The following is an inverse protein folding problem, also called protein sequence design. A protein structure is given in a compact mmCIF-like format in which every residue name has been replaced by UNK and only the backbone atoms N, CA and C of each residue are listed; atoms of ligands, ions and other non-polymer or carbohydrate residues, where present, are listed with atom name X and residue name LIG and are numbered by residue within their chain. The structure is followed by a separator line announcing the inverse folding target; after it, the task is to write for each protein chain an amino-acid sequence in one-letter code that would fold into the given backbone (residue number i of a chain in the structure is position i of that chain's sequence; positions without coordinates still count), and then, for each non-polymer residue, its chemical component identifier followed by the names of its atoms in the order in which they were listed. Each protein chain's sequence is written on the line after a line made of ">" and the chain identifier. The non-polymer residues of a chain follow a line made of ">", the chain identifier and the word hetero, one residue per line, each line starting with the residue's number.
data_IF_931803338338
#
_entry.id   IF_931803338338
#
_cell.length_a   1.000
_cell.length_b   1.000
_cell.length_c   1.000
_cell.angle_alpha   90.00
_cell.angle_beta   90.00
_cell.angle_gamma   90.00
#
_symmetry.space_group_name_H-M   'P 1'
#
loop_
_entity.id
_entity.type
_entity.pdbx_description
1 polymer ?
#
# COMPACT_ATOMS: atom_id res chain seq x y z
N UNK A 1 -4.05 -7.63 25.20
CA UNK A 1 -4.93 -7.69 24.67
C UNK A 1 -5.08 -7.87 22.87
N UNK A 2 -6.02 -8.18 21.77
CA UNK A 2 -5.77 -8.59 20.87
C UNK A 2 -6.67 -6.97 20.13
N UNK A 3 -6.15 -6.27 19.78
CA UNK A 3 -6.89 -4.69 19.40
C UNK A 3 -7.43 -5.32 18.08
N UNK A 4 -8.79 -4.71 18.00
CA UNK A 4 -9.18 -5.30 16.22
C UNK A 4 -8.80 -4.09 15.27
N UNK A 5 -9.30 -4.34 14.35
CA UNK A 5 -9.11 -3.35 13.34
C UNK A 5 -10.23 -2.33 13.03
N UNK A 6 -9.66 -0.99 13.28
CA UNK A 6 -10.74 0.38 13.50
C UNK A 6 -11.33 0.27 11.99
N UNK A 7 -12.63 0.13 11.66
CA UNK A 7 -12.89 -0.03 10.67
C UNK A 7 -13.15 1.33 9.74
N UNK A 8 -13.35 2.42 10.72
CA UNK A 8 -14.11 3.77 10.48
C UNK A 8 -12.09 4.29 9.96
N UNK A 9 -11.27 3.93 10.32
CA UNK A 9 -9.86 4.36 10.21
C UNK A 9 -9.52 3.76 8.39
N UNK A 10 -10.02 2.57 8.50
CA UNK A 10 -9.50 1.35 6.90
C UNK A 10 -10.47 1.85 6.03
N UNK A 11 -11.99 2.20 6.26
CA UNK A 11 -12.51 2.96 5.23
C UNK A 11 -12.35 3.98 4.70
N UNK A 12 -11.96 5.07 5.91
CA UNK A 12 -11.33 6.21 5.28
C UNK A 12 -10.29 6.55 4.64
N UNK A 13 -9.30 5.72 5.20
CA UNK A 13 -8.01 5.46 4.56
C UNK A 13 -8.31 5.06 3.02
N UNK A 14 -9.16 3.79 2.54
CA UNK A 14 -9.31 3.21 1.51
C UNK A 14 -10.02 4.36 0.30
N UNK A 15 -10.98 4.95 1.13
CA UNK A 15 -11.88 6.48 0.69
C UNK A 15 -10.43 7.28 -0.04
N UNK A 16 -9.87 7.55 0.59
CA UNK A 16 -8.57 8.58 0.10
C UNK A 16 -8.18 8.11 -0.92
N UNK A 17 -7.45 7.07 -0.91
CA UNK A 17 -6.72 6.04 -1.72
C UNK A 17 -7.23 5.91 -2.80
N UNK A 18 -8.97 5.65 -2.92
CA UNK A 18 -9.49 5.70 -4.19
C UNK A 18 -9.46 6.64 -5.42
N UNK A 19 -9.79 7.69 -4.42
CA UNK A 19 -9.75 8.98 -4.80
C UNK A 19 -8.54 9.41 -6.04
N UNK A 20 -7.37 8.95 -5.39
CA UNK A 20 -6.30 9.10 -5.90
C UNK A 20 -6.14 8.63 -7.50
N UNK A 21 -6.14 9.63 -8.42
CA UNK A 21 -6.25 8.93 -10.04
C UNK A 21 -5.01 8.53 -9.84
N UNK A 22 -4.57 6.83 -10.07
CA UNK A 22 -3.59 6.25 -10.83
C UNK A 22 -3.56 5.30 -11.73
N UNK A 23 -4.51 5.47 -12.94
CA UNK A 23 -4.70 4.85 -13.88
C UNK A 23 -3.40 4.71 -14.47
N UNK A 24 -3.37 3.06 -14.75
CA UNK A 24 -2.35 3.00 -15.91
C UNK A 24 -2.62 2.05 -16.90
N UNK A 25 -2.34 2.75 -18.35
CA UNK A 25 -1.40 3.66 -18.27
C UNK A 25 -2.31 5.04 -18.31
N UNK A 26 -2.06 6.72 -18.18
CA UNK A 26 -0.51 6.40 -17.99
C UNK A 26 0.64 5.95 -17.05
N UNK A 27 -0.34 6.19 -15.69
CA UNK A 27 0.52 5.86 -14.52
C UNK A 27 0.98 7.19 -14.08
N UNK A 28 0.70 7.81 -12.97
CA UNK A 28 1.20 8.94 -12.08
C UNK A 28 0.80 7.96 -10.74
N UNK A 29 1.52 7.91 -9.93
CA UNK A 29 1.25 7.19 -8.50
C UNK A 29 1.91 8.16 -7.80
N UNK A 30 2.42 9.92 -8.12
CA UNK A 30 3.23 10.21 -6.83
C UNK A 30 2.15 10.83 -6.00
N UNK A 31 1.02 11.02 -5.79
CA UNK A 31 0.00 11.72 -5.17
C UNK A 31 0.09 10.45 -3.99
N UNK A 32 -0.87 9.45 -4.44
CA UNK A 32 -0.99 7.94 -4.01
C UNK A 32 0.47 7.14 -3.07
N UNK A 33 1.23 7.95 -3.48
CA UNK A 33 2.82 7.42 -2.89
C UNK A 33 2.64 8.28 -1.55
N UNK A 34 3.03 9.59 -1.78
CA UNK A 34 2.78 10.62 -0.89
C UNK A 34 2.00 11.01 0.26
N UNK A 35 0.82 10.19 0.26
CA UNK A 35 -0.46 9.64 1.01
C UNK A 35 0.28 8.58 1.65
N UNK A 36 0.39 7.46 1.26
CA UNK A 36 0.82 6.15 2.32
C UNK A 36 2.49 6.07 2.54
N UNK A 37 3.12 7.21 2.24
CA UNK A 37 3.96 7.72 2.89
C UNK A 37 4.13 8.61 4.47
N UNK A 38 2.98 9.38 4.47
CA UNK A 38 2.87 10.26 5.23
C UNK A 38 2.03 8.79 6.23
N UNK A 39 0.90 8.56 5.57
CA UNK A 39 0.45 7.51 6.71
C UNK A 39 1.82 6.76 7.81
N UNK A 40 2.48 5.72 6.83
CA UNK A 40 3.51 5.02 6.99
C UNK A 40 4.55 5.86 8.22
N UNK A 41 4.83 7.07 8.23
CA UNK A 41 5.63 7.90 8.52
C UNK A 41 4.54 8.21 10.59
N UNK A 42 3.56 8.30 9.82
CA UNK A 42 2.45 8.82 11.18
C UNK A 42 2.39 7.50 11.76
N UNK A 43 2.34 6.40 11.31
CA UNK A 43 2.32 5.15 12.09
C UNK A 43 4.39 4.71 12.73
N UNK A 44 4.83 5.47 12.61
CA UNK A 44 6.64 5.29 13.19
C UNK A 44 7.22 4.55 12.11
N UNK A 45 7.13 4.23 11.13
CA UNK A 45 7.81 3.70 9.99
C UNK A 45 9.02 4.82 9.45
N UNK A 46 10.24 3.85 9.67
CA UNK A 46 10.93 4.99 8.46
C UNK A 46 10.64 4.43 7.10
N UNK A 47 10.90 5.79 6.10
CA UNK A 47 9.56 6.09 4.43
C UNK A 47 10.72 6.29 4.02
N UNK A 48 11.24 6.11 2.72
CA UNK A 48 11.19 6.71 1.67
C UNK A 48 10.68 6.38 0.52
N UNK A 49 10.85 7.63 -0.41
CA UNK A 49 9.66 7.39 -1.60
C UNK A 49 11.20 7.56 -2.61
N UNK A 50 11.13 6.52 -3.37
CA UNK A 50 12.34 6.67 -4.62
C UNK A 50 11.72 6.50 -5.92
N UNK A 51 11.66 7.69 -7.03
CA UNK A 51 11.34 7.85 -8.56
C UNK A 51 11.86 6.37 -9.02
N UNK A 52 11.43 5.79 -9.70
CA UNK A 52 11.70 4.95 -10.92
C UNK A 52 11.53 5.24 -12.44
N UNK A 53 10.46 6.30 -12.55
CA UNK A 53 10.06 7.29 -13.45
C UNK A 53 9.61 8.50 -12.91
N UNK A 54 9.73 9.27 -13.49
CA UNK A 54 8.88 10.80 -13.50
C UNK A 54 7.72 10.72 -13.24
N UNK A 55 7.26 11.08 -11.96
CA UNK A 55 5.77 10.83 -11.34
C UNK A 55 5.34 9.44 -10.84
N UNK A 56 6.25 8.66 -11.44
CA UNK A 56 5.96 6.81 -10.60
C UNK A 56 7.11 6.37 -9.97
N UNK A 57 6.73 6.59 -8.70
CA UNK A 57 7.70 6.32 -7.64
C UNK A 57 7.70 5.42 -6.79
N UNK A 58 8.33 4.33 -6.10
CA UNK A 58 7.95 3.29 -5.03
C UNK A 58 7.92 3.65 -3.73
N UNK A 59 7.38 3.58 -3.12
CA UNK A 59 7.36 3.57 -1.52
C UNK A 59 7.74 2.46 -0.53
N UNK A 60 8.71 2.58 0.05
CA UNK A 60 9.43 1.41 0.70
C UNK A 60 9.61 1.97 2.39
N UNK A 61 8.81 1.08 3.29
CA UNK A 61 8.79 1.77 4.88
C UNK A 61 9.33 0.42 5.40
N UNK A 62 9.81 0.44 6.67
CA UNK A 62 10.32 0.00 7.50
C UNK A 62 10.12 0.16 8.67
N UNK A 63 9.77 -0.91 9.88
CA UNK A 63 9.92 -0.77 10.89
C UNK A 63 10.64 -1.60 11.70
N UNK A 64 11.91 -1.63 12.53
CA UNK A 64 12.64 -2.35 13.48
C UNK A 64 11.91 -2.83 14.30
N UNK A 65 12.19 -3.67 14.97
CA UNK A 65 11.28 -4.31 16.61
C UNK A 65 12.64 -5.33 17.08
N UNK A 66 13.81 -5.02 16.86
CA UNK A 66 14.52 -6.00 17.67
C UNK A 66 15.42 -7.63 16.37
N UNK A 67 15.86 -7.78 16.98
CA UNK A 67 16.82 -9.20 16.30
C UNK A 67 15.44 -10.73 15.85
N UNK A 68 15.63 -10.46 14.28
CA UNK A 68 14.06 -11.81 14.30
C UNK A 68 14.26 -11.71 12.60
N UNK A 69 13.16 -12.26 12.01
CA UNK A 69 13.02 -12.36 10.65
C UNK A 69 12.08 -11.66 10.52
N UNK A 70 11.91 -11.06 8.72
CA UNK A 70 11.40 -10.18 8.25
C UNK A 70 10.07 -10.09 7.61
N UNK A 71 9.22 -9.74 7.83
CA UNK A 71 7.66 -9.93 7.34
C UNK A 71 7.38 -9.02 6.53
N UNK A 72 7.34 -9.24 5.02
CA UNK A 72 7.27 -8.20 4.04
C UNK A 72 5.73 -8.25 3.70
N UNK A 73 4.97 -6.90 3.06
CA UNK A 73 3.88 -6.57 3.03
C UNK A 73 4.51 -6.21 1.92
N UNK A 74 3.90 -6.32 0.27
CA UNK A 74 4.19 -6.26 -1.02
C UNK A 74 2.89 -5.68 -2.00
N UNK A 75 2.50 -4.68 -2.36
CA UNK A 75 1.48 -4.15 -3.68
C UNK A 75 1.66 -3.02 -4.54
N UNK A 76 0.93 -2.94 -5.21
CA UNK A 76 1.09 -1.89 -6.19
C UNK A 76 0.42 -0.87 -6.00
N UNK A 77 0.34 0.29 -6.54
CA UNK A 77 -0.16 1.59 -6.47
C UNK A 77 -1.12 1.94 -7.74
N UNK A 78 -0.68 1.82 -8.63
CA UNK A 78 -1.49 1.45 -9.80
C UNK A 78 -2.53 0.90 -10.08
N UNK A 79 -3.28 1.69 -10.54
CA UNK A 79 -4.73 0.43 -11.39
C UNK A 79 -5.40 0.41 -12.72
N UNK A 80 -5.78 -0.41 -13.15
CA UNK A 80 -6.07 -0.30 -15.16
C UNK A 80 -7.28 0.61 -15.43
N UNK A 81 -7.37 1.16 -16.19
CA UNK A 81 -8.45 2.45 -16.50
C UNK A 81 -9.90 1.51 -16.16
N UNK A 82 -10.31 2.65 -16.14
CA UNK A 82 -11.67 2.19 -15.23
C UNK A 82 -12.69 1.78 -16.05
N UNK A 83 -12.44 1.94 -17.62
CA UNK A 83 -13.24 1.70 -18.41
C UNK A 83 -14.77 2.17 -18.60
N UNK A 84 -15.13 1.77 -19.00
CA UNK A 84 -17.00 1.53 -19.46
C UNK A 84 -17.99 1.19 -18.48
N UNK A 85 -19.29 1.69 -17.88
CA UNK A 85 -20.34 0.87 -17.30
C UNK A 85 -20.50 0.66 -16.02
N UNK A 86 -19.70 1.64 -15.66
CA UNK A 86 -19.55 2.21 -14.24
C UNK A 86 -21.23 2.67 -13.99
N UNK A 87 -21.81 2.87 -12.58
CA UNK A 87 -23.21 3.23 -12.13
C UNK A 87 -22.78 4.53 -11.77
N UNK A 88 -21.56 4.66 -10.93
CA UNK A 88 -21.33 5.98 -10.62
C UNK A 88 -19.61 6.08 -10.87
N UNK A 89 -19.43 7.15 -10.59
CA UNK A 89 -17.69 7.77 -10.51
C UNK A 89 -16.85 6.89 -9.85
N UNK A 90 -16.39 5.85 -10.55
CA UNK A 90 -14.72 4.67 -10.40
C UNK A 90 -14.03 5.23 -9.05
N UNK A 91 -13.75 6.38 -9.09
CA UNK A 91 -12.92 6.99 -8.04
C UNK A 91 -13.52 8.00 -7.20
N UNK A 92 -15.07 7.32 -6.79
CA UNK A 92 -15.63 7.49 -5.43
C UNK A 92 -16.21 6.34 -5.33
N UNK A 93 -15.32 5.99 -3.88
CA UNK A 93 -15.72 4.75 -3.33
C UNK A 93 -17.47 5.27 -2.67
N UNK A 94 -17.85 4.01 -3.00
CA UNK A 94 -19.32 3.79 -2.13
C UNK A 94 -19.59 2.28 -1.89
N UNK A 95 -20.52 2.32 -0.69
CA UNK A 95 -21.31 0.52 -0.54
C UNK A 95 -22.24 0.61 -0.41
N UNK A 96 -22.76 -0.52 -0.78
CA UNK A 96 -24.24 -0.87 -1.32
C UNK A 96 -24.19 -2.58 -0.97
N UNK A 97 -25.20 -2.97 -0.46
CA UNK A 97 -25.36 -4.65 -0.41
C UNK A 97 -24.32 -5.22 0.70
N UNK A 98 -23.56 -4.20 1.44
CA UNK A 98 -22.57 -5.07 2.28
C UNK A 98 -21.01 -4.93 1.44
N UNK A 99 -21.12 -4.34 0.38
CA UNK A 99 -19.92 -4.56 -0.40
C UNK A 99 -19.68 -3.16 -0.43
N UNK A 100 -18.33 -2.49 -0.86
CA UNK A 100 -17.50 -1.50 -1.17
C UNK A 100 -16.92 -1.64 -2.72
N UNK A 101 -17.44 -0.50 -3.70
CA UNK A 101 -17.01 -0.10 -5.04
C UNK A 101 -15.94 0.82 -5.11
N UNK A 102 -15.10 0.59 -6.66
CA UNK A 102 -14.17 1.87 -6.56
C UNK A 102 -13.18 0.89 -7.41
N UNK A 103 -12.58 1.85 -8.82
CA UNK A 103 -11.55 1.33 -8.91
C UNK A 103 -10.23 1.01 -7.83
N UNK A 104 -9.81 0.06 -7.90
CA UNK A 104 -8.80 -0.41 -7.43
C UNK A 104 -9.33 -0.90 -5.47
N UNK A 105 -10.67 -1.25 -5.70
CA UNK A 105 -11.04 -1.44 -4.09
C UNK A 105 -10.69 -2.99 -3.57
N UNK A 106 -10.35 -3.95 -5.11
CA UNK A 106 -9.96 -5.59 -5.31
C UNK A 106 -8.56 -5.36 -5.28
N UNK A 107 -8.24 -4.50 -6.21
CA UNK A 107 -7.02 -4.77 -6.70
C UNK A 107 -6.20 -3.35 -7.10
N UNK A 108 -5.44 -2.80 -6.30
CA UNK A 108 -4.93 -3.61 -5.26
C UNK A 108 -5.04 -2.52 -3.80
N UNK A 109 -5.55 -1.46 -3.83
CA UNK A 109 -5.70 -0.02 -2.76
C UNK A 109 -6.11 -0.59 -1.73
N UNK A 110 -7.15 -1.53 -1.55
CA UNK A 110 -7.72 -2.30 -0.88
C UNK A 110 -6.67 -3.23 -0.04
N UNK A 111 -5.65 -4.34 -0.89
CA UNK A 111 -4.76 -4.67 0.05
C UNK A 111 -4.24 -3.70 0.85
N UNK A 112 -3.36 -2.69 0.06
CA UNK A 112 -2.83 -1.96 0.51
C UNK A 112 -3.03 -1.51 2.00
N UNK A 113 -4.54 -1.33 2.19
CA UNK A 113 -4.87 -0.73 3.13
C UNK A 113 -5.34 -1.74 4.44
N UNK A 114 -5.82 -3.26 3.89
CA UNK A 114 -5.57 -4.09 4.75
C UNK A 114 -3.98 -4.82 5.61
N UNK A 115 -3.05 -4.88 4.52
CA UNK A 115 -1.51 -4.34 5.07
C UNK A 115 -1.28 -3.33 5.90
N UNK A 116 -1.70 -2.14 5.50
CA UNK A 116 -1.13 -0.88 6.91
C UNK A 116 -2.24 -1.04 7.99
N UNK A 117 -3.45 -1.72 7.71
CA UNK A 117 -3.82 -1.91 9.14
C UNK A 117 -3.33 -3.24 9.96
N UNK A 118 -2.89 -4.23 9.02
CA UNK A 118 -2.25 -4.95 10.00
C UNK A 118 -0.59 -4.73 10.73
N UNK A 119 0.11 -4.31 9.96
CA UNK A 119 0.89 -3.20 10.53
C UNK A 119 1.10 -2.42 11.86
N UNK A 120 -0.43 -1.81 11.38
CA UNK A 120 -0.96 -0.62 12.91
C UNK A 120 -0.95 -1.62 14.03
N UNK A 121 -1.69 -2.97 14.09
CA UNK A 121 -1.85 -3.91 14.58
C UNK A 121 -0.72 -4.27 15.32
N UNK A 122 0.38 -4.66 14.55
CA UNK A 122 1.34 -5.00 15.14
C UNK A 122 2.34 -4.43 15.53
N UNK A 123 2.32 -2.75 15.45
CA UNK A 123 3.32 -1.60 15.68
C UNK A 123 2.55 -1.31 17.19
N UNK A 124 1.11 -1.70 17.88
CA UNK A 124 0.39 -1.22 18.91
C UNK A 124 0.88 -2.68 19.87
N UNK A 125 1.60 -3.45 19.30
CA UNK A 125 1.98 -4.87 20.85
C UNK A 125 3.51 -5.10 20.16
N UNK A 126 4.83 -4.06 20.17
CA UNK A 126 5.99 -4.59 19.98
C UNK A 126 6.44 -5.24 20.99
N UNK A 127 5.90 -5.77 22.27
CA UNK A 127 6.40 -7.02 22.83
C UNK A 127 6.16 -8.10 22.07
N UNK A 128 5.04 -8.04 21.35
CA UNK A 128 4.45 -9.69 21.01
C UNK A 128 4.99 -10.32 19.58
N UNK A 129 6.04 -9.78 19.30
CA UNK A 129 7.44 -10.07 18.14
C UNK A 129 8.66 -9.57 18.25
N UNK A 130 9.50 -10.05 17.53
CA UNK A 130 10.52 -9.23 17.00
C UNK A 130 10.98 -9.35 15.89
N UNK A 131 11.95 -8.44 15.46
CA UNK A 131 12.57 -8.60 13.87
C UNK A 131 12.09 -7.42 12.87
N UNK A 132 11.49 -7.61 11.69
CA UNK A 132 11.32 -6.51 10.89
C UNK A 132 10.54 -6.22 10.44
N UNK A 133 9.44 -5.75 9.96
CA UNK A 133 7.86 -4.86 9.38
C UNK A 133 9.16 -4.56 7.78
N UNK A 134 8.46 -4.78 6.81
CA UNK A 134 8.85 -4.29 5.58
C UNK A 134 7.78 -4.07 5.00
N UNK A 135 7.16 -3.00 4.30
CA UNK A 135 6.02 -2.74 3.41
C UNK A 135 6.85 -1.93 2.12
N UNK A 136 6.23 -2.59 0.89
CA UNK A 136 6.95 -1.95 -0.20
C UNK A 136 5.63 -1.84 -1.42
N UNK A 137 5.38 -0.44 -1.52
CA UNK A 137 4.13 -0.12 -2.61
C UNK A 137 4.66 0.53 -3.78
N UNK A 138 4.64 -0.40 -4.89
CA UNK A 138 5.16 -0.26 -6.18
C UNK A 138 4.38 0.54 -6.90
N UNK A 139 4.94 1.06 -8.07
CA UNK A 139 4.31 1.91 -9.09
C UNK A 139 4.10 0.82 -10.22
N UNK A 140 3.64 0.70 -11.12
CA UNK A 140 3.41 0.52 -12.18
C UNK A 140 3.42 -1.06 -13.01
N UNK A 141 2.52 -2.32 -12.15
CA UNK A 141 2.62 -3.69 -11.77
C UNK A 141 1.33 -3.55 -12.74
N UNK A 142 0.53 -2.84 -13.05
CA UNK A 142 -0.72 -3.56 -14.49
C UNK A 142 0.16 -3.49 -15.77
N UNK A 143 1.24 -2.60 -16.15
CA UNK A 143 1.63 -3.21 -17.31
C UNK A 143 2.59 -3.47 -17.56
N UNK A 144 3.85 -3.17 -17.05
CA UNK A 144 5.34 -3.52 -16.87
C UNK A 144 6.22 -3.86 -15.58
N UNK A 145 5.20 -3.89 -14.58
CA UNK A 145 5.60 -3.70 -13.14
C UNK A 145 7.18 -3.39 -13.08
N UNK A 146 7.29 -1.86 -13.85
CA UNK A 146 8.40 -1.22 -13.59
C UNK A 146 8.69 -0.86 -12.09
N UNK A 147 8.09 -0.70 -10.91
CA UNK A 147 8.66 -0.58 -10.12
C UNK A 147 9.17 -1.68 -9.40
N UNK A 148 8.64 -3.04 -9.47
CA UNK A 148 8.85 -4.23 -8.82
C UNK A 148 9.87 -4.89 -9.61
N UNK A 149 10.40 -4.30 -11.00
CA UNK A 149 11.80 -4.89 -11.26
C UNK A 149 12.86 -3.62 -10.70
N UNK A 150 12.58 -2.26 -10.48
CA UNK A 150 13.54 -1.30 -9.98
C UNK A 150 14.05 -1.59 -8.17
N UNK A 151 12.85 -1.98 -7.72
CA UNK A 151 12.99 -2.65 -6.70
C UNK A 151 14.11 -3.99 -6.29
N UNK A 152 13.83 -5.22 -6.95
CA UNK A 152 14.37 -5.86 -6.97
C UNK A 152 16.36 -5.81 -7.79
N UNK A 153 16.71 -4.56 -8.49
CA UNK A 153 17.63 -4.05 -8.80
C UNK A 153 18.54 -3.44 -8.11
N UNK A 154 17.93 -2.74 -6.70
CA UNK A 154 18.87 -2.42 -5.56
C UNK A 154 19.08 -3.93 -4.58
N UNK A 155 18.82 -4.86 -4.98
CA UNK A 155 19.25 -5.81 -4.47
C UNK A 155 18.66 -5.69 -2.77
N UNK A 156 17.65 -5.78 -2.42
CA UNK A 156 17.36 -5.55 -0.47
C UNK A 156 17.54 -7.18 -0.63
N UNK A 157 18.33 -6.52 1.18
CA UNK A 157 18.03 -7.50 1.73
C UNK A 157 17.13 -8.35 2.57
N UNK A 158 16.70 -9.42 2.36
CA UNK A 158 15.54 -10.50 2.14
C UNK A 158 15.52 -11.67 2.76
N UNK A 159 16.78 -11.67 3.22
CA UNK A 159 16.85 -12.90 3.98
C UNK A 159 15.77 -12.79 5.22
N UNK A 160 15.49 -14.33 5.01
CA UNK A 160 14.26 -14.85 5.87
C UNK A 160 12.82 -13.71 6.04
N UNK A 161 12.85 -13.73 4.72
CA UNK A 161 11.36 -13.04 4.42
C UNK A 161 10.76 -14.04 4.40
N UNK A 162 8.63 -13.64 5.33
CA UNK A 162 7.60 -14.14 4.50
C UNK A 162 6.99 -13.33 4.08
N UNK A 163 6.34 -13.51 2.80
CA UNK A 163 5.44 -12.46 2.32
C UNK A 163 4.01 -13.40 2.66
#
# INVERSE_FOLDING_TARGET
>A
MTSRPDEARVLGRLEKLIAIDTQNPPGDEREAAEYLGAEMKTMGFGTVIRDVESGRPNVVAVLENGDGPTLAFNSHMDVVPAGDGWSRDPLRMWEAGGHIFGRGACDAKGQIIAMMEAAELLRSDLDAWSGRLLAVWVCGEEVDSIGAKAYAKEKPDLHDVVM
#
